data_IF_906845169546
#
_entry.id   IF_906845169546
#
_cell.length_a   1.000
_cell.length_b   1.000
_cell.length_c   1.000
_cell.angle_alpha   90.00
_cell.angle_beta   90.00
_cell.angle_gamma   90.00
#
_symmetry.space_group_name_H-M   'P 1'
#
loop_
_entity.id
_entity.type
_entity.pdbx_description
1 polymer ?
#
# COMPACT_ATOMS: atom_id res chain seq x y z
N UNK A 1 16.17 13.70 -4.32
CA UNK A 1 14.96 13.92 -5.13
C UNK A 1 14.20 14.39 -4.72
N UNK A 2 13.48 15.21 -5.61
CA UNK A 2 11.91 15.96 -5.82
C UNK A 2 11.11 14.68 -5.72
N UNK A 3 9.71 15.34 -5.38
CA UNK A 3 8.66 14.01 -5.35
C UNK A 3 8.31 12.81 -6.70
N UNK A 4 8.58 13.30 -7.86
CA UNK A 4 8.44 12.99 -8.80
C UNK A 4 9.78 11.86 -9.25
N UNK A 5 11.03 12.96 -9.03
CA UNK A 5 11.49 11.62 -9.18
C UNK A 5 12.21 10.43 -7.65
N UNK A 6 11.56 10.69 -6.89
CA UNK A 6 11.19 10.08 -5.48
C UNK A 6 10.64 8.90 -6.13
N UNK A 7 9.33 9.19 -7.13
CA UNK A 7 8.45 8.36 -7.34
C UNK A 7 9.16 6.79 -8.23
N UNK A 8 9.46 8.06 -9.23
CA UNK A 8 10.16 7.14 -10.66
C UNK A 8 11.12 5.96 -9.79
N UNK A 9 12.19 6.52 -9.00
CA UNK A 9 13.26 5.88 -8.08
C UNK A 9 12.63 4.30 -7.56
N UNK A 10 11.90 4.99 -6.97
CA UNK A 10 10.95 3.67 -5.91
C UNK A 10 10.51 2.62 -6.89
N UNK A 11 9.58 3.02 -8.25
CA UNK A 11 9.01 2.38 -8.76
C UNK A 11 10.55 1.45 -9.61
N UNK A 12 11.94 2.05 -9.96
CA UNK A 12 12.64 1.56 -10.60
C UNK A 12 13.54 0.17 -9.55
N UNK A 13 13.54 0.57 -8.24
CA UNK A 13 13.96 -0.11 -6.85
C UNK A 13 13.00 -1.38 -7.20
N UNK A 14 12.03 -1.37 -7.26
CA UNK A 14 10.89 -2.49 -6.65
C UNK A 14 11.08 -2.76 -8.47
N UNK A 15 11.11 -2.37 -9.51
CA UNK A 15 11.58 -3.41 -10.73
C UNK A 15 12.69 -4.15 -10.60
N UNK A 16 13.68 -3.48 -10.03
CA UNK A 16 14.70 -4.47 -9.90
C UNK A 16 14.98 -5.59 -8.65
N UNK A 17 14.09 -5.26 -7.84
CA UNK A 17 13.89 -6.33 -6.17
C UNK A 17 13.35 -7.14 -7.38
N UNK A 18 12.44 -7.21 -8.25
CA UNK A 18 11.72 -8.66 -8.56
C UNK A 18 12.07 -9.45 -9.79
N UNK A 19 13.31 -8.44 -10.54
CA UNK A 19 14.21 -9.06 -11.12
C UNK A 19 15.42 -9.87 -10.53
N UNK A 20 16.12 -9.72 -9.79
CA UNK A 20 16.67 -9.81 -9.12
C UNK A 20 16.21 -11.40 -7.94
N UNK A 21 15.29 -11.00 -7.72
CA UNK A 21 14.86 -12.62 -6.97
C UNK A 21 14.90 -13.99 -7.83
N UNK A 22 15.40 -14.78 -7.37
CA UNK A 22 15.22 -16.32 -7.60
C UNK A 22 14.21 -17.07 -8.29
N UNK A 23 14.03 -17.61 -8.60
CA UNK A 23 12.79 -18.59 -9.51
C UNK A 23 11.78 -19.28 -8.28
N UNK A 24 12.88 -19.82 -7.05
CA UNK A 24 12.23 -20.32 -6.10
C UNK A 24 11.95 -19.55 -4.66
N UNK A 25 12.42 -17.90 -4.60
CA UNK A 25 11.08 -17.00 -4.21
C UNK A 25 10.64 -16.25 -4.34
N UNK A 26 10.52 -16.16 -6.61
CA UNK A 26 9.46 -15.69 -6.89
C UNK A 26 8.72 -16.70 -6.59
N UNK A 27 8.60 -18.41 -6.69
CA UNK A 27 7.35 -18.67 -6.55
C UNK A 27 6.59 -18.93 -5.05
N UNK A 28 7.48 -18.86 -4.17
CA UNK A 28 7.11 -18.51 -2.99
C UNK A 28 6.37 -17.15 -2.55
N UNK A 29 6.82 -16.23 -2.92
CA UNK A 29 6.46 -15.05 -2.77
C UNK A 29 4.58 -14.75 -3.85
N UNK A 30 4.88 -15.80 -5.09
CA UNK A 30 3.48 -15.22 -5.79
C UNK A 30 2.91 -16.91 -5.41
N UNK A 31 3.01 -17.11 -4.18
CA UNK A 31 2.04 -18.62 -4.30
C UNK A 31 1.96 -19.66 -5.28
N UNK A 32 3.01 -20.19 -5.45
CA UNK A 32 3.32 -20.96 -6.63
C UNK A 32 2.81 -20.43 -8.11
N UNK A 33 3.01 -18.96 -7.91
CA UNK A 33 2.24 -18.31 -9.34
C UNK A 33 1.08 -18.71 -9.29
N UNK A 34 -0.12 -18.48 -8.16
CA UNK A 34 -1.58 -18.12 -8.35
C UNK A 34 -1.82 -16.44 -8.29
N UNK A 35 -0.10 -15.30 -8.17
CA UNK A 35 -0.67 -13.63 -8.44
C UNK A 35 0.75 -13.78 -9.36
N UNK A 36 0.79 -13.08 -10.36
CA UNK A 36 1.81 -12.42 -10.89
C UNK A 36 3.11 -11.22 -9.91
N UNK A 37 4.54 -11.07 -10.27
CA UNK A 37 4.71 -9.80 -9.51
C UNK A 37 4.20 -8.84 -9.78
N UNK A 38 4.17 -9.04 -11.44
CA UNK A 38 3.21 -7.26 -11.45
C UNK A 38 1.84 -7.09 -10.57
N UNK A 39 1.46 -7.93 -10.45
CA UNK A 39 0.17 -7.64 -9.47
C UNK A 39 0.53 -7.58 -7.95
N UNK A 40 1.63 -7.53 -7.52
CA UNK A 40 2.00 -7.21 -5.97
C UNK A 40 3.12 -5.64 -5.99
N UNK A 41 2.83 -4.63 -6.78
CA UNK A 41 3.72 -3.79 -7.05
C UNK A 41 2.99 -2.74 -6.31
N UNK A 42 4.21 -1.94 -5.37
CA UNK A 42 3.62 -0.88 -4.32
C UNK A 42 3.66 0.51 -4.57
N UNK A 43 4.84 0.52 -5.57
CA UNK A 43 5.11 2.03 -6.17
C UNK A 43 4.09 2.91 -6.15
N UNK A 44 2.54 2.51 -6.41
CA UNK A 44 1.60 3.37 -6.73
C UNK A 44 1.14 3.87 -5.10
N UNK A 45 0.89 2.78 -4.05
CA UNK A 45 0.76 3.27 -3.29
C UNK A 45 1.48 3.96 -2.15
N UNK A 46 3.09 3.62 -2.02
CA UNK A 46 4.22 4.92 -1.90
C UNK A 46 4.00 5.96 -3.01
N UNK A 47 3.55 5.93 -4.29
CA UNK A 47 3.38 7.38 -4.65
C UNK A 47 1.96 8.28 -4.08
N UNK A 48 1.35 7.59 -3.43
CA UNK A 48 -0.06 7.84 -2.87
C UNK A 48 0.22 8.42 -1.60
N UNK A 49 1.31 7.86 -0.62
CA UNK A 49 1.65 8.17 0.68
C UNK A 49 2.47 9.32 0.38
N UNK A 50 3.73 9.40 -0.51
CA UNK A 50 4.22 10.53 -1.09
C UNK A 50 3.77 11.80 -1.20
N UNK A 51 2.94 11.73 -1.97
CA UNK A 51 1.66 12.56 -2.20
C UNK A 51 0.92 13.30 -1.07
N UNK A 52 1.38 12.79 -0.02
CA UNK A 52 0.04 12.74 1.22
C UNK A 52 -1.53 12.51 0.90
N UNK A 53 -1.74 12.08 0.02
CA UNK A 53 -3.13 11.58 -0.33
C UNK A 53 -3.36 10.32 0.70
N UNK A 54 -2.55 9.76 1.19
CA UNK A 54 -2.64 8.12 2.18
C UNK A 54 -1.51 8.76 3.41
N UNK A 55 -2.63 7.96 4.54
CA UNK A 55 -1.24 8.19 5.76
C UNK A 55 -0.17 7.31 5.88
N UNK A 56 -0.55 6.08 5.28
CA UNK A 56 0.99 5.30 5.24
C UNK A 56 0.20 3.97 4.09
N UNK A 57 1.52 3.39 3.31
CA UNK A 57 1.20 1.93 3.37
C UNK A 57 1.95 0.79 3.62
N UNK A 58 1.00 -0.13 3.81
CA UNK A 58 1.60 -1.49 4.32
C UNK A 58 2.62 -2.40 3.19
N UNK A 59 3.60 -2.56 3.68
CA UNK A 59 4.24 -3.70 2.79
C UNK A 59 4.13 -4.96 3.76
N UNK A 60 3.37 -5.86 2.79
CA UNK A 60 2.90 -6.91 2.96
C UNK A 60 3.09 -8.32 2.52
N UNK A 61 4.55 -9.19 2.28
CA UNK A 61 4.86 -10.08 1.55
C UNK A 61 4.51 -11.48 2.13
N UNK A 62 4.18 -12.69 1.98
CA UNK A 62 4.33 -14.38 1.96
C UNK A 62 5.07 -14.28 4.03
N UNK A 63 6.06 -13.57 4.14
CA UNK A 63 6.50 -13.74 5.21
C UNK A 63 7.55 -12.47 5.54
N UNK A 64 8.10 -12.33 6.58
CA UNK A 64 9.37 -11.64 7.69
C UNK A 64 10.61 -11.40 6.36
N UNK A 65 10.93 -12.22 6.15
CA UNK A 65 12.37 -12.47 5.22
C UNK A 65 12.22 -11.17 4.02
N UNK A 66 11.22 -11.80 3.58
CA UNK A 66 10.61 -11.09 2.05
C UNK A 66 10.36 -9.39 2.39
N UNK A 67 9.56 -9.01 3.68
CA UNK A 67 8.87 -8.04 3.96
C UNK A 67 11.10 -7.23 4.06
N UNK A 68 11.46 -8.15 5.24
CA UNK A 68 12.79 -7.10 5.37
C UNK A 68 13.35 -6.94 4.14
N UNK A 69 13.97 -8.00 2.95
CA UNK A 69 14.41 -7.73 2.20
C UNK A 69 13.99 -6.82 1.03
N UNK A 70 12.57 -6.62 0.86
CA UNK A 70 11.83 -5.41 0.49
C UNK A 70 12.06 -4.27 1.17
N UNK A 71 11.99 -4.11 2.46
CA UNK A 71 12.59 -3.13 3.37
C UNK A 71 14.15 -2.66 2.86
N UNK A 72 15.00 -3.33 3.02
CA UNK A 72 16.60 -2.69 2.64
C UNK A 72 16.68 -2.56 1.45
N UNK A 73 16.20 -3.23 0.50
CA UNK A 73 16.75 -3.33 -0.70
C UNK A 73 15.46 -1.67 -2.01
N UNK A 74 13.92 -1.82 -1.03
CA UNK A 74 13.58 -0.86 -1.85
C UNK A 74 13.19 0.25 -1.20
N UNK A 75 12.86 0.13 -0.10
CA UNK A 75 12.06 0.97 0.65
C UNK A 75 13.47 1.98 1.32
N UNK A 76 13.98 1.72 2.13
CA UNK A 76 15.35 2.62 2.67
C UNK A 76 16.10 3.25 1.60
N UNK A 77 16.57 3.02 0.52
CA UNK A 77 17.05 3.38 -0.73
C UNK A 77 16.69 4.26 -0.89
N UNK A 78 15.05 4.17 -1.14
CA UNK A 78 14.28 5.35 -1.63
C UNK A 78 14.14 6.58 -0.35
N UNK A 79 13.82 5.96 0.46
CA UNK A 79 13.40 7.08 1.66
C UNK A 79 14.92 7.99 1.84
N UNK A 80 15.78 7.25 1.78
CA UNK A 80 17.37 7.92 2.34
C UNK A 80 17.58 8.94 0.79
N UNK A 81 17.31 8.50 -0.56
CA UNK A 81 17.35 9.18 -1.84
C UNK A 81 16.66 10.90 -1.45
N UNK A 82 15.41 10.43 -0.59
CA UNK A 82 14.27 11.81 -0.61
C UNK A 82 14.91 13.23 -0.20
N UNK A 83 14.72 14.07 -0.94
CA UNK A 83 15.35 15.38 -0.03
C UNK A 83 14.43 16.35 1.16
N UNK A 84 12.75 16.08 0.63
CA UNK A 84 12.34 16.35 1.85
C UNK A 84 12.06 14.98 2.65
N UNK A 85 11.95 14.83 3.76
CA UNK A 85 11.91 13.73 4.66
C UNK A 85 10.23 13.36 5.19
N UNK A 86 9.38 13.18 4.51
CA UNK A 86 8.20 13.13 4.32
C UNK A 86 7.28 11.98 5.01
N UNK A 87 8.40 10.82 4.53
CA UNK A 87 7.91 9.76 4.65
C UNK A 87 8.78 9.00 5.85
N UNK A 88 8.75 7.97 6.39
CA UNK A 88 9.64 7.36 7.80
C UNK A 88 8.38 5.81 7.20
N UNK A 89 9.46 5.09 8.34
CA UNK A 89 9.11 3.87 8.49
C UNK A 89 8.65 2.91 9.42
N UNK A 90 8.14 2.19 10.22
CA UNK A 90 7.68 0.79 11.82
C UNK A 90 7.65 -0.22 10.74
N UNK A 91 8.75 -0.97 12.15
CA UNK A 91 9.01 -2.36 11.52
C UNK A 91 7.46 -2.71 12.52
N UNK A 92 6.25 -3.54 11.44
CA UNK A 92 5.01 -4.20 12.93
C UNK A 92 5.83 -5.18 13.55
N UNK A 93 5.00 -4.99 15.00
CA UNK A 93 6.00 -6.27 15.38
C UNK A 93 4.79 -6.61 16.66
N UNK A 94 4.11 -8.23 16.76
CA UNK A 94 3.21 -8.43 17.89
C UNK A 94 1.69 -7.96 18.07
N UNK A 95 1.60 -7.81 16.68
CA UNK A 95 -0.31 -7.26 15.65
C UNK A 95 -0.87 -7.74 14.84
N UNK A 96 -1.64 -8.51 15.22
CA UNK A 96 -2.83 -8.97 14.08
C UNK A 96 -4.18 -8.40 13.80
N UNK A 97 -4.70 -8.26 12.67
CA UNK A 97 -5.72 -8.09 12.37
C UNK A 97 -7.14 -8.76 12.42
N UNK A 98 -8.20 -9.37 12.11
CA UNK A 98 -8.59 -10.69 12.13
C UNK A 98 -8.54 -11.45 10.74
N UNK A 99 -7.77 -10.83 9.93
CA UNK A 99 -7.73 -11.28 8.54
C UNK A 99 -6.09 -12.02 8.41
N UNK A 100 -5.46 -10.71 9.00
CA UNK A 100 -3.98 -11.08 8.67
C UNK A 100 -2.86 -11.11 10.33
N UNK A 101 -1.70 -11.71 9.89
CA UNK A 101 -0.75 -11.66 11.28
C UNK A 101 0.36 -10.23 10.66
N UNK A 102 0.24 -9.32 11.41
CA UNK A 102 0.80 -8.34 10.95
C UNK A 102 2.79 -7.90 11.23
N UNK A 103 3.32 -9.18 12.30
CA UNK A 103 3.90 -9.29 12.99
C UNK A 103 5.41 -9.13 11.16
N UNK A 104 6.30 -8.74 11.33
CA UNK A 104 7.18 -8.41 10.80
C UNK A 104 7.04 -7.81 9.13
N UNK A 105 5.56 -7.35 8.68
CA UNK A 105 5.15 -5.95 8.23
C UNK A 105 5.85 -4.76 7.93
N UNK A 106 5.96 -4.31 6.67
CA UNK A 106 6.76 -2.71 7.04
C UNK A 106 5.21 -1.52 6.24
N UNK A 107 5.35 -0.45 8.26
CA UNK A 107 4.76 0.14 7.47
C UNK A 107 5.25 1.56 7.19
N UNK A 108 5.30 2.16 5.75
CA UNK A 108 5.89 3.46 5.34
C UNK A 108 4.71 4.91 5.24
N UNK A 109 5.17 5.51 6.39
CA UNK A 109 4.02 6.45 6.75
C UNK A 109 4.22 7.99 6.99
N UNK A 110 3.26 8.77 6.38
CA UNK A 110 3.38 10.09 6.30
C UNK A 110 3.87 10.78 8.01
N UNK A 111 5.02 11.72 7.92
CA UNK A 111 5.73 11.91 9.67
C UNK A 111 4.58 12.86 9.72
N UNK A 112 4.11 13.87 9.04
CA UNK A 112 2.94 14.78 9.28
C UNK A 112 1.28 14.48 9.74
N UNK A 113 0.95 12.68 9.31
CA UNK A 113 0.13 11.97 9.93
C UNK A 113 0.61 11.15 11.05
N UNK A 114 1.36 11.47 11.85
CA UNK A 114 2.16 10.63 12.55
C UNK A 114 0.83 10.39 14.10
N UNK A 115 0.55 12.26 13.84
CA UNK A 115 -0.38 12.21 15.23
C UNK A 115 -2.11 11.22 14.98
N UNK A 116 -2.58 11.08 13.92
CA UNK A 116 -3.73 10.16 13.44
C UNK A 116 -3.79 8.90 14.57
N UNK A 117 -4.72 8.53 15.02
CA UNK A 117 -4.90 8.28 16.53
C UNK A 117 -4.86 6.92 16.14
N UNK A 118 -5.26 5.72 14.97
CA UNK A 118 -4.65 4.84 14.47
C UNK A 118 -3.57 4.19 13.92
N UNK A 119 -2.74 5.00 13.32
CA UNK A 119 -1.46 5.34 12.93
C UNK A 119 -0.15 5.09 14.60
N UNK A 120 -0.97 6.07 15.20
CA UNK A 120 -0.23 6.35 16.44
C UNK A 120 -0.13 5.07 17.53
N UNK A 121 -1.52 4.39 17.05
CA UNK A 121 -1.78 3.24 17.59
C UNK A 121 -0.81 2.04 17.36
N UNK A 122 -0.99 1.93 16.49
CA UNK A 122 -0.13 0.31 15.98
C UNK A 122 1.37 1.06 16.14
N UNK A 123 2.16 2.30 15.93
CA UNK A 123 3.20 2.65 16.15
C UNK A 123 3.71 2.35 18.00
N UNK A 124 2.78 3.27 18.91
CA UNK A 124 3.13 3.04 19.54
C UNK A 124 3.20 1.82 20.62
N UNK A 125 2.18 0.52 20.24
CA UNK A 125 2.23 -0.76 20.70
C UNK A 125 2.74 -1.82 19.99
N UNK A 126 3.23 -1.39 19.23
CA UNK A 126 4.00 -2.57 18.40
C UNK A 126 5.48 -2.30 18.20
N UNK A 127 6.22 -1.17 19.03
CA UNK A 127 7.52 -0.82 19.19
C UNK A 127 8.17 -2.02 20.03
N UNK A 128 7.06 -2.11 21.60
CA UNK A 128 7.36 -2.84 22.44
C UNK A 128 6.74 -3.78 22.93
N UNK A 129 5.65 -4.37 22.56
CA UNK A 129 5.09 -4.94 22.89
C UNK A 129 5.03 -6.48 23.09
N UNK A 130 4.89 -6.86 24.00
CA UNK A 130 5.71 -8.64 24.39
C UNK A 130 4.25 -9.34 24.37
N UNK A 131 2.88 -8.89 23.90
CA UNK A 131 1.81 -10.03 23.61
C UNK A 131 0.55 -9.07 22.17
N UNK A 132 0.76 -9.49 21.40
CA UNK A 132 -0.22 -9.33 20.54
C UNK A 132 -1.14 -8.18 20.40
N UNK A 133 -1.27 -7.13 19.83
CA UNK A 133 -1.89 -6.02 19.89
C UNK A 133 -3.44 -6.08 18.73
N UNK A 134 -4.49 -6.41 18.81
CA UNK A 134 -5.89 -6.53 17.88
C UNK A 134 -5.56 -5.23 17.59
N UNK A 135 -5.43 -5.09 15.63
CA UNK A 135 -5.79 -3.83 15.17
C UNK A 135 -6.80 -4.37 14.48
N UNK A 136 -8.06 -2.93 14.43
CA UNK A 136 -9.53 -3.76 13.55
C UNK A 136 -9.12 -3.03 11.92
N UNK A 137 -9.73 -3.96 11.54
CA UNK A 137 -10.35 -3.38 9.65
C UNK A 137 -10.34 -2.23 9.36
N UNK A 138 -11.14 -1.60 10.34
CA UNK A 138 -11.76 -0.12 10.33
C UNK A 138 -10.57 1.07 11.16
N UNK A 139 -9.70 0.70 11.06
CA UNK A 139 -7.88 1.17 11.61
C UNK A 139 -7.71 0.67 10.76
N UNK A 140 -7.55 -0.37 9.78
CA UNK A 140 -6.25 -0.42 8.80
C UNK A 140 -6.67 0.36 7.77
N UNK A 141 -8.31 0.44 7.56
CA UNK A 141 -9.02 0.84 6.51
C UNK A 141 -8.11 2.15 6.52
N UNK A 142 -8.58 2.95 7.75
CA UNK A 142 -8.44 4.49 7.97
C UNK A 142 -6.90 5.00 7.66
N UNK A 143 -5.98 4.22 8.02
CA UNK A 143 -4.03 3.76 7.84
C UNK A 143 -4.13 3.79 6.46
N UNK A 144 -4.82 3.17 6.03
CA UNK A 144 -4.57 2.75 4.32
C UNK A 144 -5.38 3.69 3.45
N UNK A 145 -6.24 4.69 3.65
CA UNK A 145 -7.07 5.83 2.96
C UNK A 145 -8.12 4.97 1.99
N UNK A 146 -8.51 3.66 2.67
CA UNK A 146 -9.70 2.86 2.14
C UNK A 146 -11.06 3.72 2.13
N UNK A 147 -11.91 4.28 1.29
CA UNK A 147 -12.98 4.87 1.69
C UNK A 147 -14.05 4.00 1.88
N UNK A 148 -13.99 2.52 1.59
CA UNK A 148 -15.12 1.30 1.70
C UNK A 148 -14.50 0.55 2.75
N UNK A 149 -15.49 -0.45 3.37
CA UNK A 149 -14.95 -1.85 4.14
C UNK A 149 -15.61 -2.94 3.89
N UNK A 150 -14.40 -4.29 4.54
CA UNK A 150 -15.59 -5.42 4.04
C UNK A 150 -16.20 -5.72 4.73
N UNK A 151 -17.32 -7.16 3.80
CA UNK A 151 -18.29 -7.59 4.69
C UNK A 151 -18.13 -7.53 6.15
N UNK A 152 -19.06 -7.10 7.26
CA UNK A 152 -19.18 -7.41 8.59
C UNK A 152 -20.15 -8.79 8.61
N UNK A 153 -21.02 -9.05 7.84
CA UNK A 153 -21.50 -9.87 7.48
C UNK A 153 -21.57 -10.62 6.35
N UNK A 154 -22.08 -12.06 6.57
CA UNK A 154 -22.39 -13.00 5.02
C UNK A 154 -23.45 -12.02 4.68
N UNK A 155 -24.66 -11.41 4.48
CA UNK A 155 -25.40 -10.75 4.27
C UNK A 155 -24.53 -9.11 2.95
N UNK A 156 -24.16 -9.02 3.84
CA UNK A 156 -23.04 -7.59 3.44
C UNK A 156 -21.79 -8.32 2.13
N UNK A 157 -21.75 -9.76 1.90
CA UNK A 157 -20.87 -10.07 0.62
C UNK A 157 -21.80 -9.64 -0.79
N UNK A 158 -22.82 -9.86 -0.81
CA UNK A 158 -23.78 -9.85 -2.11
C UNK A 158 -23.57 -8.13 -2.57
N UNK A 159 -23.27 -7.48 -1.82
CA UNK A 159 -22.98 -5.95 -1.95
C UNK A 159 -21.90 -5.42 -2.01
N UNK A 160 -20.90 -6.38 -1.67
CA UNK A 160 -19.01 -5.92 -1.88
C UNK A 160 -18.95 -5.82 -3.77
N UNK A 161 -18.25 -4.82 -3.41
CA UNK A 161 -17.71 -4.10 -4.60
C UNK A 161 -16.05 -4.05 -4.56
N UNK A 162 -15.53 -4.73 -5.81
CA UNK A 162 -14.24 -4.64 -6.21
C UNK A 162 -13.67 -3.38 -6.66
N UNK A 163 -12.73 -2.28 -6.28
CA UNK A 163 -12.71 -0.57 -6.72
C UNK A 163 -10.64 -1.67 -7.05
N UNK A 164 -10.35 -0.80 -7.91
CA UNK A 164 -8.95 -0.80 -8.46
C UNK A 164 -8.54 0.78 -9.37
N UNK A 165 -7.40 1.25 -8.84
CA UNK A 165 -7.04 2.27 -9.12
C UNK A 165 -5.76 1.76 -10.40
N UNK A 166 -5.79 1.70 -11.50
CA UNK A 166 -4.85 1.90 -12.51
C UNK A 166 -4.00 3.23 -12.98
N UNK A 167 -2.57 2.94 -13.17
CA UNK A 167 -1.62 3.82 -14.22
C UNK A 167 -1.68 3.29 -15.75
N UNK A 168 -2.17 4.21 -16.38
CA UNK A 168 -2.17 4.11 -17.83
C UNK A 168 -0.80 4.80 -18.73
N UNK A 169 0.12 3.87 -18.35
CA UNK A 169 1.35 4.57 -18.98
C UNK A 169 1.37 4.68 -20.64
N UNK A 170 1.71 5.73 -21.33
CA UNK A 170 1.60 6.04 -22.37
C UNK A 170 2.40 4.81 -23.26
N UNK A 171 3.41 4.44 -22.93
CA UNK A 171 4.69 3.92 -23.60
C UNK A 171 4.47 2.23 -23.14
N UNK A 172 3.71 1.89 -22.45
CA UNK A 172 3.40 0.56 -22.16
C UNK A 172 2.02 -0.29 -22.43
N UNK A 173 2.45 -0.86 -22.97
CA UNK A 173 0.80 -2.12 -23.31
C UNK A 173 0.36 -2.12 -22.19
N UNK A 174 -1.36 -1.69 -21.44
CA UNK A 174 -1.73 -2.50 -20.25
C UNK A 174 -2.04 -1.62 -19.51
N UNK A 175 -2.90 -1.58 -18.54
CA UNK A 175 -2.70 -1.19 -17.36
C UNK A 175 -2.28 -1.79 -16.19
N UNK A 176 -1.52 -0.90 -15.13
CA UNK A 176 -0.56 -1.63 -14.29
C UNK A 176 -1.47 -1.26 -12.66
N UNK A 177 -2.34 -2.24 -12.49
CA UNK A 177 -2.87 -1.95 -11.03
C UNK A 177 -2.13 -1.30 -9.62
N UNK A 178 -2.32 -0.53 -9.03
CA UNK A 178 -1.65 0.63 -8.13
C UNK A 178 -1.85 0.53 -6.91
N UNK A 179 -3.44 0.10 -6.56
CA UNK A 179 -4.17 -0.27 -5.30
C UNK A 179 -5.49 -0.34 -5.80
N UNK A 180 -5.96 -1.36 -4.73
CA UNK A 180 -7.14 -2.19 -4.76
C UNK A 180 -7.80 -2.87 -3.48
N UNK A 181 -9.17 -2.44 -3.39
CA UNK A 181 -10.16 -2.45 -2.34
C UNK A 181 -11.55 -3.13 -2.28
N UNK A 182 -11.93 -3.05 -1.52
CA UNK A 182 -13.11 -3.20 -1.19
C UNK A 182 -13.97 -2.24 -0.80
N UNK A 183 -15.25 -2.24 -1.47
CA UNK A 183 -16.01 -1.32 -0.95
C UNK A 183 -18.14 -2.09 -0.79
N UNK A 184 -18.71 -1.20 0.45
CA UNK A 184 -20.16 -2.08 -0.27
C UNK A 184 -20.78 -0.80 -1.80
N UNK A 185 -21.72 -1.01 -2.02
CA UNK A 185 -22.58 -0.38 -3.05
C UNK A 185 -23.16 0.83 -2.80
N UNK A 186 -23.21 0.72 -1.27
CA UNK A 186 -23.80 2.64 -1.21
C UNK A 186 -22.57 3.43 -0.86
N UNK A 187 -21.17 2.91 -0.67
CA UNK A 187 -20.17 3.49 -0.53
C UNK A 187 -19.36 4.08 -1.80
N UNK A 188 -20.18 3.70 -3.25
CA UNK A 188 -19.69 3.93 -4.61
C UNK A 188 -19.51 5.16 -4.81
N UNK A 189 -20.65 6.31 -4.63
CA UNK A 189 -19.92 7.66 -4.57
C UNK A 189 -19.30 8.38 -3.74
N UNK A 190 -18.97 8.38 -2.47
CA UNK A 190 -17.52 8.57 -1.87
C UNK A 190 -16.20 7.92 -1.87
N UNK A 191 -16.38 6.66 -3.12
CA UNK A 191 -15.22 6.26 -3.55
C UNK A 191 -14.50 6.79 -5.22
N UNK A 192 -16.49 7.37 -5.75
CA UNK A 192 -15.95 8.42 -6.88
C UNK A 192 -15.31 9.70 -6.39
N UNK A 193 -15.75 10.33 -5.32
CA UNK A 193 -15.13 11.13 -5.14
C UNK A 193 -13.85 11.52 -4.59
N UNK A 194 -13.34 10.32 -3.92
CA UNK A 194 -12.05 10.18 -3.13
C UNK A 194 -11.03 9.74 -4.48
N UNK A 195 -11.83 8.65 -5.43
CA UNK A 195 -10.66 8.66 -6.79
C UNK A 195 -10.60 10.19 -7.45
N UNK A 196 -11.11 10.82 -7.81
CA UNK A 196 -11.25 12.25 -8.23
C UNK A 196 -9.88 13.32 -7.46
N UNK A 197 -10.19 13.15 -6.21
CA UNK A 197 -8.76 13.79 -5.45
C UNK A 197 -7.55 13.30 -5.61
N UNK A 198 -7.64 11.58 -6.15
CA UNK A 198 -6.34 11.12 -5.92
C UNK A 198 -5.68 11.04 -7.55
N UNK A 199 -6.70 11.07 -8.73
CA UNK A 199 -6.56 11.37 -10.10
C UNK A 199 -6.25 12.65 -10.41
N UNK A 200 -6.60 13.62 -9.67
CA UNK A 200 -5.89 14.57 -9.99
C UNK A 200 -4.71 15.55 -9.29
N UNK A 201 -4.53 15.14 -8.18
CA UNK A 201 -3.28 15.27 -7.44
C UNK A 201 -2.20 14.56 -8.17
N UNK A 202 -2.72 12.88 -8.61
CA UNK A 202 -1.51 12.60 -9.11
C UNK A 202 -1.20 12.67 -10.72
N UNK A 203 -1.89 13.14 -11.45
CA UNK A 203 -1.83 13.97 -12.80
C UNK A 203 -0.93 15.13 -12.75
N UNK A 204 -1.01 16.34 -11.84
CA UNK A 204 -0.37 17.41 -11.60
C UNK A 204 0.88 16.86 -11.05
N UNK A 205 1.07 16.42 -10.33
CA UNK A 205 2.48 16.12 -9.43
C UNK A 205 2.96 15.17 -10.13
N UNK A 206 2.73 14.01 -10.64
CA UNK A 206 3.55 12.08 -10.92
C UNK A 206 3.17 12.50 -12.55
N UNK A 207 2.34 13.66 -13.14
CA UNK A 207 2.18 13.15 -14.38
C UNK A 207 1.45 11.56 -14.57
N UNK A 208 1.04 11.12 -13.86
CA UNK A 208 -0.11 9.64 -13.90
C UNK A 208 -1.70 10.02 -14.04
N UNK A 209 -1.76 9.34 -15.41
CA UNK A 209 -3.16 8.99 -15.44
C UNK A 209 -3.72 8.14 -15.17
N UNK A 210 -4.49 8.19 -13.81
CA UNK A 210 -5.32 7.39 -13.61
C UNK A 210 -6.56 6.63 -13.87
N UNK A 211 -6.85 5.76 -13.68
CA UNK A 211 -8.31 4.69 -14.16
C UNK A 211 -8.60 4.32 -12.95
N UNK A 212 -9.89 3.93 -13.00
CA UNK A 212 -10.76 3.56 -12.06
C UNK A 212 -11.38 2.17 -12.56
N UNK A 213 -11.63 1.40 -12.49
CA UNK A 213 -12.57 0.02 -12.02
C UNK A 213 -13.81 -0.26 -10.64
N UNK A 214 -14.53 -0.63 -11.02
CA UNK A 214 -15.67 -0.70 -9.71
C UNK A 214 -16.18 -2.13 -10.02
N UNK A 215 -15.93 -3.12 -9.75
CA UNK A 215 -16.91 -3.97 -10.53
C UNK A 215 -17.45 -4.91 -8.97
#
# INVERSE_FOLDING_TARGET
>A
MDVKQAFEYFALLEQQFWKNLDQKTIQHVTFAGDLKPEDMLLYGEFGFALLGLKPAVLVEFCDEAINKLYLETVVEPALYAMKDKTLDYHIIRHAVTPESALNGCVLIYQTKQRTLAELAFIMANTATATTDTEVTEESMATILDYPGHLPNTEKEISTMLSVIYFHDRPNQKGLIALTSFAIQISEKEKTLAHFKRYQDVCKEKLNVALKLLIQ
#
